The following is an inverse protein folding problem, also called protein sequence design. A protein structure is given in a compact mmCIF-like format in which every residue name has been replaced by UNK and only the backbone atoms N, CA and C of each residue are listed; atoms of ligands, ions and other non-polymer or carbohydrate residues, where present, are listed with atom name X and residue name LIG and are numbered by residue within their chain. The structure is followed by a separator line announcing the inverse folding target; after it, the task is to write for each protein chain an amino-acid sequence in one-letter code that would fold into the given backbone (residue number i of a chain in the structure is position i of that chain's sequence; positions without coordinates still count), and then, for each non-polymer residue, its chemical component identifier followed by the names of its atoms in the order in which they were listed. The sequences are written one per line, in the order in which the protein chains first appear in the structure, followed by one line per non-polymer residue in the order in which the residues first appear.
data_IF_964573361821
#
_entry.id   IF_964573361821
#
_cell.length_a   1.000
_cell.length_b   1.000
_cell.length_c   1.000
_cell.angle_alpha   90.00
_cell.angle_beta   90.00
_cell.angle_gamma   90.00
#
_symmetry.space_group_name_H-M   'P 1'
#
loop_
_entity.id
_entity.type
_entity.pdbx_description
1 polymer ?
#
# COMPACT_ATOMS: atom_id res chain seq x y z
N UNK A 1 9.51 -14.59 -24.11
CA UNK A 1 8.37 -12.80 -24.26
C UNK A 1 8.24 -13.01 -22.79
N UNK A 2 8.28 -11.86 -22.77
CA UNK A 2 8.46 -11.44 -20.84
C UNK A 2 6.54 -11.03 -20.55
N UNK A 3 5.80 -11.85 -19.54
CA UNK A 3 4.78 -11.85 -19.61
C UNK A 3 4.31 -10.62 -19.15
N UNK A 4 3.25 -10.08 -19.73
CA UNK A 4 3.27 -8.24 -19.34
C UNK A 4 2.75 -8.35 -18.24
N UNK A 5 3.11 -7.49 -17.43
CA UNK A 5 2.69 -7.01 -15.89
C UNK A 5 2.08 -5.58 -15.18
N UNK A 6 1.29 -5.40 -14.99
CA UNK A 6 0.73 -4.40 -14.53
C UNK A 6 1.94 -3.93 -12.74
N UNK A 7 2.30 -2.85 -12.70
CA UNK A 7 2.91 -2.50 -11.51
C UNK A 7 1.95 -1.52 -10.84
N UNK A 8 1.50 -2.18 -9.83
CA UNK A 8 0.43 -1.08 -8.35
C UNK A 8 1.66 -0.39 -7.21
N UNK A 9 1.59 0.40 -7.69
CA UNK A 9 2.78 1.67 -6.86
C UNK A 9 1.81 1.89 -5.82
N UNK A 10 2.04 1.66 -4.58
CA UNK A 10 1.35 1.91 -3.51
C UNK A 10 1.89 1.82 -1.96
N UNK A 11 1.39 2.85 -0.91
CA UNK A 11 1.58 2.82 0.37
C UNK A 11 0.42 1.93 1.27
N UNK A 12 0.71 1.26 1.96
CA UNK A 12 -0.76 1.19 2.60
C UNK A 12 -1.42 1.52 3.55
N UNK A 13 -0.28 3.02 4.18
CA UNK A 13 -0.91 3.95 4.92
C UNK A 13 -1.48 5.19 4.28
N UNK A 14 -1.23 5.43 2.74
CA UNK A 14 -1.75 5.98 1.45
C UNK A 14 -3.03 6.66 1.61
N UNK A 15 -3.98 7.49 2.45
CA UNK A 15 -5.40 7.26 1.81
C UNK A 15 -5.96 7.04 0.52
N UNK A 16 -5.57 7.58 -0.33
CA UNK A 16 -5.43 7.96 -1.55
C UNK A 16 -5.73 6.06 -2.54
N UNK A 17 -4.46 5.45 -1.56
CA UNK A 17 -4.53 3.96 -2.00
C UNK A 17 -5.70 3.64 -1.77
N UNK A 18 -6.23 4.04 -0.07
CA UNK A 18 -7.43 3.64 0.21
C UNK A 18 -8.88 3.47 -0.29
N UNK A 19 -8.98 4.88 -0.80
CA UNK A 19 -10.28 5.37 -1.98
C UNK A 19 -10.10 4.92 -2.85
N UNK A 20 -8.67 3.90 -4.01
CA UNK A 20 -8.56 3.04 -5.06
C UNK A 20 -8.92 1.87 -4.67
N UNK A 21 -9.47 1.36 -3.79
CA UNK A 21 -9.79 -0.41 -3.46
C UNK A 21 -10.89 -0.71 -4.33
N UNK A 22 -12.08 0.22 -4.66
CA UNK A 22 -13.04 -0.51 -5.39
C UNK A 22 -12.53 -0.64 -6.78
N UNK A 23 -11.33 0.72 -6.83
CA UNK A 23 -10.91 1.14 -8.63
C UNK A 23 -10.16 -0.59 -8.72
N UNK A 24 -9.13 -0.20 -7.65
CA UNK A 24 -7.91 -1.72 -8.20
C UNK A 24 -8.97 -2.72 -8.27
N UNK A 25 -9.91 -3.72 -7.63
CA UNK A 25 -10.50 -4.52 -7.92
C UNK A 25 -11.76 -4.67 -8.59
N UNK A 26 -11.75 -3.64 -9.33
CA UNK A 26 -12.53 -3.79 -11.12
C UNK A 26 -11.99 -3.95 -11.74
N UNK A 27 -10.25 -3.24 -11.79
CA UNK A 27 -9.48 -3.14 -12.61
C UNK A 27 -8.92 -5.09 -12.85
N UNK A 28 -8.68 -5.86 -11.79
CA UNK A 28 -7.99 -6.82 -11.18
C UNK A 28 -9.68 -8.04 -11.76
N UNK A 29 -10.07 -7.91 -11.50
CA UNK A 29 -11.25 -8.29 -12.31
C UNK A 29 -11.73 -8.48 -13.88
N UNK A 30 -11.11 -7.55 -14.08
CA UNK A 30 -10.96 -7.10 -16.26
C UNK A 30 -9.27 -7.56 -16.65
N UNK A 31 -8.33 -7.53 -15.75
CA UNK A 31 -7.41 -8.02 -16.16
C UNK A 31 -7.42 -9.44 -16.86
N UNK A 32 -6.27 -9.57 -18.09
CA UNK A 32 -6.93 -10.79 -18.43
C UNK A 32 -5.61 -11.79 -17.92
N UNK A 33 -6.02 -13.09 -18.06
CA UNK A 33 -5.22 -14.15 -17.02
C UNK A 33 -3.81 -14.48 -17.06
N UNK A 34 -3.44 -13.61 -18.57
CA UNK A 34 -2.02 -13.79 -19.00
C UNK A 34 -0.86 -12.28 -18.42
N UNK A 35 -1.66 -11.37 -18.10
CA UNK A 35 -1.55 -9.96 -17.58
C UNK A 35 -1.05 -10.08 -15.89
N UNK A 36 0.29 -10.29 -15.53
CA UNK A 36 0.20 -10.23 -14.37
C UNK A 36 0.09 -9.09 -13.42
N UNK A 37 0.71 -8.99 -11.96
CA UNK A 37 -0.12 -7.94 -10.83
C UNK A 37 1.24 -8.36 -9.75
N UNK A 38 1.56 -7.15 -10.03
CA UNK A 38 3.01 -6.47 -8.87
C UNK A 38 2.80 -5.39 -8.22
N UNK A 39 2.74 -5.60 -6.65
CA UNK A 39 2.71 -5.01 -5.87
C UNK A 39 3.87 -3.95 -5.67
N UNK A 40 4.30 -3.30 -5.60
CA UNK A 40 5.53 -2.26 -5.54
C UNK A 40 5.20 -1.38 -4.15
N UNK A 41 6.05 -1.26 -3.04
CA UNK A 41 5.92 -0.69 -1.87
C UNK A 41 6.72 0.88 -1.88
N UNK A 42 5.75 2.25 -2.19
CA UNK A 42 6.20 3.42 -2.55
C UNK A 42 6.82 4.04 -0.91
N UNK A 43 6.66 3.91 -0.14
CA UNK A 43 7.05 3.94 1.25
C UNK A 43 7.00 5.80 1.07
N UNK A 44 6.14 6.39 2.24
CA UNK A 44 5.43 7.64 2.15
C UNK A 44 6.15 8.92 3.26
N UNK A 45 6.76 7.74 3.90
CA UNK A 45 7.45 8.03 4.97
C UNK A 45 8.73 7.40 5.90
N UNK A 46 9.81 7.95 6.12
CA UNK A 46 10.39 6.69 6.69
C UNK A 46 10.32 6.17 7.77
N UNK A 47 10.88 5.52 8.60
CA UNK A 47 10.91 4.87 9.94
C UNK A 47 11.48 5.96 11.00
N UNK A 48 9.79 6.05 11.96
CA UNK A 48 10.38 7.54 12.94
C UNK A 48 9.62 6.91 14.34
N UNK A 49 10.24 6.95 15.42
CA UNK A 49 9.43 6.58 16.67
C UNK A 49 8.84 8.00 17.30
N UNK A 50 8.85 9.43 16.65
CA UNK A 50 8.85 10.77 17.06
C UNK A 50 7.05 10.77 16.68
N UNK A 51 6.14 11.40 18.02
CA UNK A 51 5.13 11.45 17.62
C UNK A 51 4.66 12.05 16.23
N UNK A 52 3.82 12.48 15.77
CA UNK A 52 3.13 13.01 14.62
C UNK A 52 3.47 14.66 15.44
N UNK A 53 3.56 15.54 14.98
CA UNK A 53 3.27 16.89 14.68
C UNK A 53 1.83 16.97 14.39
N UNK A 54 1.22 18.24 15.25
CA UNK A 54 -0.06 18.64 14.94
C UNK A 54 -0.22 19.26 13.46
N UNK A 55 0.36 19.50 12.84
CA UNK A 55 0.15 20.04 11.41
C UNK A 55 0.46 19.26 10.54
N UNK A 56 0.96 17.98 10.83
CA UNK A 56 1.22 17.01 9.81
C UNK A 56 -0.33 16.08 10.31
N UNK A 57 -0.53 15.74 11.42
CA UNK A 57 -2.46 15.61 11.56
C UNK A 57 -3.16 16.30 10.49
N UNK A 58 -3.42 17.38 10.64
CA UNK A 58 -4.03 17.93 10.17
C UNK A 58 -4.40 18.07 8.72
N UNK A 59 -3.24 18.36 8.27
CA UNK A 59 -3.09 17.92 6.87
C UNK A 59 -3.37 16.30 6.42
N UNK A 60 -2.96 15.71 7.00
CA UNK A 60 -3.63 14.08 6.54
C UNK A 60 -5.07 13.80 7.36
N UNK A 61 -6.17 14.45 8.09
CA UNK A 61 -7.35 14.51 8.53
C UNK A 61 -7.53 15.29 7.23
N UNK A 62 -7.30 16.31 6.55
CA UNK A 62 -7.73 17.12 5.60
C UNK A 62 -7.39 16.02 4.22
N UNK A 63 -6.45 15.30 4.30
CA UNK A 63 -6.52 14.30 2.85
C UNK A 63 -7.87 13.07 3.26
N UNK A 64 -7.83 12.91 4.51
CA UNK A 64 -8.88 11.50 5.02
C UNK A 64 -10.73 12.15 4.26
N UNK A 65 -10.57 13.56 4.60
CA UNK A 65 -12.09 14.17 4.31
C UNK A 65 -11.75 13.98 2.64
N UNK A 66 -10.78 14.85 2.18
CA UNK A 66 -10.84 14.56 0.62
C UNK A 66 -11.19 13.24 -0.16
N UNK A 67 -10.57 11.95 0.01
CA UNK A 67 -10.64 10.76 0.04
C UNK A 67 -12.03 10.63 0.15
N UNK A 68 -12.72 10.89 1.15
CA UNK A 68 -13.77 10.43 1.32
C UNK A 68 -14.63 10.95 0.66
N UNK A 69 -14.75 12.43 0.30
CA UNK A 69 -15.61 13.33 -0.13
C UNK A 69 -15.84 12.83 -1.52
N UNK A 70 -14.24 12.49 -2.39
CA UNK A 70 -14.08 11.82 -4.01
C UNK A 70 -14.89 10.83 -4.04
N UNK A 71 -14.53 9.46 -3.06
CA UNK A 71 -14.72 8.44 -3.22
C UNK A 71 -15.70 7.80 -2.24
N UNK A 72 -16.21 8.12 -1.29
CA UNK A 72 -17.02 7.61 -0.58
C UNK A 72 -16.26 6.51 0.57
N UNK A 73 -15.09 6.60 0.56
CA UNK A 73 -14.25 5.95 1.47
C UNK A 73 -14.26 5.69 2.92
N UNK A 74 -14.93 5.43 3.96
CA UNK A 74 -15.13 5.33 5.06
C UNK A 74 -13.83 5.41 5.93
N UNK A 75 -13.72 6.22 6.93
CA UNK A 75 -12.45 6.16 8.08
C UNK A 75 -13.17 6.50 9.17
N UNK A 76 -12.64 5.98 9.97
CA UNK A 76 -12.98 5.64 11.49
C UNK A 76 -12.06 6.73 12.36
N UNK A 77 -12.52 7.80 12.89
CA UNK A 77 -11.72 8.82 12.92
C UNK A 77 -11.47 8.94 14.95
N UNK A 78 -11.58 7.73 15.55
CA UNK A 78 -11.17 7.25 16.38
C UNK A 78 -9.96 6.86 16.26
N UNK A 79 -8.91 6.81 15.45
CA UNK A 79 -7.59 6.55 14.98
C UNK A 79 -7.23 7.45 15.89
N UNK A 80 -7.19 9.28 15.42
CA UNK A 80 -6.89 10.46 15.86
C UNK A 80 -6.95 10.67 17.22
N UNK A 81 -7.89 10.08 18.02
CA UNK A 81 -8.05 10.47 19.92
C UNK A 81 -7.62 8.54 20.83
N UNK A 82 -7.55 7.78 19.93
CA UNK A 82 -7.01 6.24 20.46
C UNK A 82 -5.79 6.05 20.58
N UNK A 83 -5.12 6.00 19.38
CA UNK A 83 -3.64 6.15 18.65
C UNK A 83 -2.58 6.96 18.96
N UNK A 84 -1.43 6.66 19.34
CA UNK A 84 -0.54 7.63 19.11
C UNK A 84 0.32 7.58 17.57
N UNK A 85 -0.03 8.72 16.96
CA UNK A 85 -0.06 8.18 15.11
C UNK A 85 1.70 8.87 15.06
N UNK A 86 2.52 8.44 14.54
CA UNK A 86 3.71 8.81 13.89
C UNK A 86 3.64 8.71 11.96
N UNK A 87 4.53 9.57 11.78
CA UNK A 87 4.55 9.69 10.22
C UNK A 87 5.96 8.85 9.81
N UNK A 88 5.21 7.70 9.94
CA UNK A 88 5.93 5.88 9.82
C UNK A 88 5.76 5.38 9.19
N UNK A 89 5.75 5.08 8.14
CA UNK A 89 5.15 4.19 7.03
C UNK A 89 5.71 2.72 6.35
N UNK A 90 6.92 3.04 6.03
CA UNK A 90 8.04 2.10 6.14
C UNK A 90 7.58 0.73 6.84
N UNK A 91 7.47 0.89 8.40
CA UNK A 91 7.08 -0.79 8.59
C UNK A 91 6.41 -1.48 8.05
N UNK A 92 4.67 -0.69 7.63
CA UNK A 92 3.63 -1.13 6.99
C UNK A 92 4.26 -2.00 5.87
N UNK A 93 5.30 -1.24 5.10
CA UNK A 93 5.65 -1.61 3.74
C UNK A 93 6.15 -2.84 3.90
N UNK A 94 6.96 -2.99 4.69
CA UNK A 94 8.20 -3.93 4.74
C UNK A 94 7.17 -5.03 5.39
N UNK A 95 6.27 -4.61 6.28
CA UNK A 95 4.92 -6.19 6.69
C UNK A 95 4.54 -7.35 5.37
N UNK A 96 3.93 -5.76 4.45
CA UNK A 96 3.38 -6.23 3.01
C UNK A 96 4.58 -6.97 2.45
N UNK A 97 6.00 -6.99 2.26
CA UNK A 97 7.24 -7.47 1.63
C UNK A 97 7.20 -8.77 2.49
N UNK A 98 7.53 -8.73 3.63
CA UNK A 98 7.52 -10.55 4.57
C UNK A 98 6.55 -11.34 4.40
N UNK A 99 5.14 -10.35 4.32
CA UNK A 99 3.77 -11.31 4.05
C UNK A 99 3.92 -12.23 2.78
N UNK A 100 4.37 -11.50 1.72
CA UNK A 100 4.47 -11.73 0.02
C UNK A 100 5.68 -13.11 0.43
N UNK A 101 6.36 -12.86 1.11
CA UNK A 101 7.76 -13.54 1.08
C UNK A 101 7.86 -14.85 2.15
N UNK A 102 7.01 -14.87 3.08
CA UNK A 102 6.48 -15.89 4.18
C UNK A 102 5.80 -16.77 3.04
N UNK A 103 4.51 -16.37 2.13
CA UNK A 103 3.81 -17.46 1.71
C UNK A 103 2.63 -16.98 0.64
N UNK A 104 3.44 -15.90 -0.02
CA UNK A 104 2.70 -14.88 -0.94
C UNK A 104 1.48 -14.18 -0.80
N UNK A 105 1.51 -13.96 0.57
CA UNK A 105 0.22 -13.36 1.13
C UNK A 105 0.39 -11.47 0.99
N UNK A 106 1.10 -11.04 0.24
CA UNK A 106 1.42 -9.90 0.25
C UNK A 106 0.26 -8.45 -0.47
N UNK A 107 -0.49 -8.75 -0.89
CA UNK A 107 -1.79 -8.36 -1.46
C UNK A 107 -2.54 -8.48 -0.31
N UNK A 108 -2.96 -9.84 0.71
CA UNK A 108 -4.01 -9.70 1.36
C UNK A 108 -3.46 -9.14 2.83
N UNK A 109 -2.09 -8.78 2.90
CA UNK A 109 -1.36 -7.71 4.16
C UNK A 109 -1.69 -6.54 4.09
N UNK A 110 -1.27 -6.29 2.86
CA UNK A 110 -1.67 -4.91 1.99
C UNK A 110 -3.18 -4.65 2.24
N UNK A 111 -3.94 -5.50 2.11
CA UNK A 111 -5.46 -5.09 2.31
C UNK A 111 -5.91 -4.88 3.98
N UNK A 112 -5.28 -5.81 4.86
CA UNK A 112 -5.57 -6.57 6.04
C UNK A 112 -4.87 -4.97 6.79
N UNK A 113 -4.06 -4.31 6.26
CA UNK A 113 -3.22 -3.18 6.86
C UNK A 113 -4.20 -1.97 7.03
N UNK A 114 -4.79 -1.67 5.22
CA UNK A 114 -5.01 -0.78 4.88
C UNK A 114 -7.05 -0.41 6.22
N UNK A 115 -7.29 -1.97 6.06
CA UNK A 115 -8.78 -2.17 7.09
C UNK A 115 -8.52 -1.66 8.42
N UNK A 116 -7.49 -2.14 9.32
CA UNK A 116 -6.49 -2.34 10.45
C UNK A 116 -6.69 -0.09 10.88
N UNK A 117 -6.06 0.07 9.54
CA UNK A 117 -5.81 1.59 9.93
C UNK A 117 -6.98 2.45 9.64
N UNK A 118 -7.43 2.25 8.58
CA UNK A 118 -8.65 2.93 8.13
C UNK A 118 -10.20 2.73 9.09
N UNK A 119 -10.64 1.53 9.51
CA UNK A 119 -11.62 1.00 9.49
C UNK A 119 -11.50 1.01 11.30
N UNK A 120 -10.29 0.63 11.85
CA UNK A 120 -10.19 -0.79 13.15
C UNK A 120 -9.91 1.02 14.51
N UNK A 121 -8.85 1.64 14.07
CA UNK A 121 -8.11 2.51 14.67
C UNK A 121 -7.22 1.89 14.94
N UNK A 122 -6.40 0.72 14.59
CA UNK A 122 -4.86 0.22 14.82
C UNK A 122 -4.19 0.60 14.00
N UNK A 123 -2.88 0.85 14.90
CA UNK A 123 -1.60 2.23 13.97
C UNK A 123 -0.95 0.92 13.39
N UNK A 124 -0.55 1.27 12.36
CA UNK A 124 0.46 0.33 11.18
C UNK A 124 2.01 0.55 11.47
N UNK A 125 2.03 1.93 12.41
CA UNK A 125 3.23 2.30 12.71
C UNK A 125 4.05 1.10 13.79
N UNK A 126 2.70 0.78 14.34
CA UNK A 126 3.53 -0.46 15.62
C UNK A 126 3.67 -1.68 14.98
N UNK A 127 5.10 -2.04 15.37
CA UNK A 127 5.37 -3.54 14.89
C UNK A 127 4.02 -4.24 15.84
N UNK A 128 3.94 -4.51 17.09
CA UNK A 128 2.51 -5.46 17.92
C UNK A 128 1.29 -5.56 16.73
N UNK A 129 1.06 -4.41 16.19
CA UNK A 129 0.03 -3.97 15.33
C UNK A 129 0.13 -4.91 13.90
N UNK A 130 0.84 -4.60 13.60
CA UNK A 130 1.20 -5.77 12.16
C UNK A 130 2.03 -7.19 12.07
N UNK A 131 2.47 -7.53 13.62
CA UNK A 131 2.73 -8.61 13.66
C UNK A 131 1.01 -9.89 14.12
N UNK A 132 0.27 -8.84 14.44
CA UNK A 132 -1.23 -9.46 15.23
C UNK A 132 -1.88 -9.68 13.73
N UNK A 133 -1.93 -8.51 12.81
CA UNK A 133 -2.28 -8.81 11.26
C UNK A 133 -1.85 -10.06 10.82
N UNK A 134 -0.44 -10.01 11.18
CA UNK A 134 0.25 -11.09 10.38
C UNK A 134 -0.48 -12.84 10.68
N UNK A 135 -0.75 -12.62 12.13
CA UNK A 135 -1.57 -13.97 12.91
C UNK A 135 -2.87 -13.75 12.64
N UNK A 136 -3.54 -12.85 12.14
CA UNK A 136 -5.33 -13.12 11.76
C UNK A 136 -5.02 -13.95 9.95
N UNK A 137 -3.91 -13.50 9.26
CA UNK A 137 -3.83 -13.92 7.87
C UNK A 137 -3.27 -15.57 7.89
N UNK A 138 -3.06 -16.07 8.73
CA UNK A 138 -2.07 -17.65 9.33
C UNK A 138 -1.07 -17.71 9.38
N UNK A 139 -0.28 -16.30 9.44
CA UNK A 139 1.37 -16.54 9.23
C UNK A 139 1.80 -16.61 10.59
N UNK A 140 2.93 -17.33 10.80
CA UNK A 140 3.45 -17.62 12.13
C UNK A 140 3.71 -16.52 12.64
N UNK A 141 3.05 -16.05 14.41
CA UNK A 141 3.64 -14.64 14.51
C UNK A 141 5.09 -14.07 14.72
N UNK A 142 5.53 -14.81 15.25
CA UNK A 142 7.30 -15.28 16.22
C UNK A 142 8.13 -14.61 14.74
N UNK A 143 7.98 -15.97 13.71
CA UNK A 143 9.02 -15.72 12.80
C UNK A 143 8.64 -14.42 12.01
N UNK A 144 7.50 -13.92 12.07
CA UNK A 144 7.03 -12.62 11.40
C UNK A 144 7.29 -11.29 12.15
N UNK A 145 7.59 -11.55 13.21
CA UNK A 145 8.08 -10.68 13.82
C UNK A 145 10.08 -10.10 13.86
N UNK A 146 10.41 -11.61 13.43
CA UNK A 146 12.00 -11.45 13.53
C UNK A 146 12.27 -11.16 11.45
N UNK A 147 11.20 -11.35 11.03
CA UNK A 147 11.10 -10.93 9.27
C UNK A 147 11.11 -9.98 9.63
N UNK A 148 10.21 -9.44 9.76
CA UNK A 148 10.10 -7.89 9.79
C UNK A 148 10.63 -6.59 10.16
N UNK A 149 11.90 -7.57 10.76
CA UNK A 149 13.10 -6.67 11.37
C UNK A 149 14.51 -7.33 10.12
N UNK A 150 14.72 -7.78 8.89
CA UNK A 150 15.22 -8.53 9.11
C UNK A 150 15.84 -8.10 8.04
N UNK A 151 17.30 -8.53 7.68
CA UNK A 151 17.95 -7.35 6.76
C UNK A 151 17.25 -7.62 5.12
N UNK A 152 17.30 -9.08 5.09
CA UNK A 152 16.31 -9.35 3.66
C UNK A 152 15.52 -8.74 3.41
N UNK A 153 14.24 -8.37 4.52
CA UNK A 153 13.34 -7.08 4.16
C UNK A 153 13.46 -5.73 3.70
N UNK A 154 14.30 -5.47 4.43
CA UNK A 154 14.76 -4.32 4.18
C UNK A 154 15.53 -4.34 2.33
N UNK A 155 16.20 -5.47 2.23
CA UNK A 155 16.54 -5.30 0.95
C UNK A 155 15.89 -5.62 -0.08
N UNK A 156 14.13 -6.10 0.42
CA UNK A 156 13.38 -5.79 -0.62
C UNK A 156 12.60 -4.32 -0.33
N UNK A 157 12.76 -4.00 0.45
CA UNK A 157 12.10 -2.31 0.39
C UNK A 157 12.78 -1.13 -0.11
N UNK A 158 13.96 -1.76 -0.69
CA UNK A 158 14.89 -0.65 -0.99
C UNK A 158 14.91 -1.34 -2.48
N UNK A 159 14.99 -2.50 -3.08
CA UNK A 159 14.62 -3.14 -4.35
C UNK A 159 12.76 -2.17 -4.69
N UNK A 160 12.15 -2.45 -4.14
CA UNK A 160 10.60 -1.81 -4.54
C UNK A 160 10.80 0.06 -4.48
N UNK A 161 11.55 0.60 -3.54
CA UNK A 161 11.98 2.12 -4.12
C UNK A 161 12.56 2.42 -5.22
N UNK A 162 13.56 1.55 -5.86
CA UNK A 162 14.49 1.18 -7.07
C UNK A 162 13.68 0.99 -7.72
N UNK A 163 12.84 0.20 -7.54
CA UNK A 163 12.02 -0.01 -9.05
C UNK A 163 10.59 1.19 -9.34
N UNK A 164 10.26 1.59 -8.10
CA UNK A 164 9.65 2.72 -8.06
C UNK A 164 9.84 3.98 -9.07
N UNK A 165 11.28 4.18 -8.54
CA UNK A 165 11.85 5.46 -9.54
C UNK A 165 12.39 5.09 -10.82
N UNK A 166 12.12 3.81 -11.17
CA UNK A 166 12.83 3.16 -12.81
C UNK A 166 11.58 3.40 -13.35
N UNK A 167 10.51 2.62 -13.13
CA UNK A 167 9.05 3.16 -13.33
C UNK A 167 8.59 4.81 -13.29
N UNK A 168 9.16 5.78 -12.81
CA UNK A 168 9.26 6.91 -12.74
C UNK A 168 7.72 7.49 -12.15
N UNK A 169 7.40 6.53 -10.86
CA UNK A 169 6.29 6.56 -10.08
C UNK A 169 6.36 7.63 -8.56
N UNK A 170 5.65 8.84 -8.87
CA UNK A 170 6.14 9.89 -8.04
C UNK A 170 4.37 10.14 -6.94
N UNK A 171 3.78 9.79 -7.50
CA UNK A 171 2.29 9.41 -6.75
C UNK A 171 1.37 8.25 -6.63
N UNK A 172 0.63 8.49 -5.35
CA UNK A 172 0.35 6.96 -4.97
C UNK A 172 -1.34 7.21 -5.28
N UNK A 173 -1.97 6.48 -5.34
CA UNK A 173 -1.42 4.87 -5.78
C UNK A 173 -1.48 5.25 -7.76
N UNK A 174 -0.21 4.39 -8.24
CA UNK A 174 -0.04 4.55 -9.34
C UNK A 174 -0.14 3.29 -10.18
N UNK A 175 -0.35 3.26 -11.33
CA UNK A 175 -0.10 2.09 -12.30
C UNK A 175 0.33 2.13 -13.71
N UNK A 176 1.15 1.07 -13.61
CA UNK A 176 2.02 0.86 -14.93
C UNK A 176 1.71 -0.28 -15.40
N UNK A 177 1.82 -0.48 -16.58
CA UNK A 177 1.75 -2.02 -17.11
C UNK A 177 3.07 -1.55 -18.31
N UNK A 178 4.27 -2.88 -17.85
CA UNK A 178 4.90 -3.14 -18.89
C UNK A 178 4.66 -4.19 -19.57
N UNK A 179 4.79 -3.64 -21.16
CA UNK A 179 4.86 -5.29 -21.99
C UNK A 179 5.78 -5.15 -23.14
N UNK A 180 6.93 -6.62 -23.06
CA UNK A 180 7.93 -6.29 -23.61
C UNK A 180 8.91 -4.74 -23.68
N UNK A 181 9.22 -4.62 -22.47
CA UNK A 181 9.69 -3.45 -22.30
C UNK A 181 9.27 -2.29 -22.52
N UNK A 182 8.21 -2.17 -23.11
CA UNK A 182 7.52 -1.05 -23.56
C UNK A 182 6.50 -0.59 -21.83
N UNK A 183 6.62 0.42 -21.87
CA UNK A 183 5.33 1.26 -20.31
C UNK A 183 4.70 1.99 -20.69
N UNK A 184 3.57 1.91 -20.23
CA UNK A 184 2.48 2.80 -20.10
C UNK A 184 1.65 3.31 -19.01
N UNK A 185 1.65 4.49 -18.56
CA UNK A 185 1.05 4.84 -17.14
C UNK A 185 -0.24 4.72 -17.68
N UNK A 186 -1.05 3.62 -16.51
CA UNK A 186 -2.47 3.87 -16.27
C UNK A 186 -2.93 4.71 -15.70
N UNK A 187 -2.16 4.95 -14.27
CA UNK A 187 -3.18 6.17 -13.58
C UNK A 187 -1.45 6.75 -13.14
N UNK A 188 -1.54 8.01 -12.38
CA UNK A 188 -0.59 8.47 -11.26
C UNK A 188 -0.96 9.33 -10.52
N UNK A 189 -1.41 9.00 -9.41
CA UNK A 189 -2.51 8.83 -8.73
C UNK A 189 -3.72 8.33 -8.52
N UNK A 190 -5.13 8.91 -7.68
CA UNK A 190 -5.97 8.62 -8.01
C UNK A 190 -6.82 8.70 -9.36
N UNK A 191 -7.50 8.10 -9.97
CA UNK A 191 -8.33 8.45 -11.47
C UNK A 191 -9.21 7.37 -11.50
N UNK A 192 -10.50 7.64 -11.80
CA UNK A 192 -11.77 6.73 -11.86
C UNK A 192 -11.56 5.28 -12.57
N UNK A 193 -12.49 4.30 -12.81
CA UNK A 193 -12.45 2.95 -13.27
C UNK A 193 -12.02 3.07 -14.90
N UNK A 194 -13.03 3.80 -15.30
CA UNK A 194 -13.43 3.94 -16.85
C UNK A 194 -12.54 4.99 -17.60
N UNK A 195 -11.48 5.71 -16.93
CA UNK A 195 -10.70 6.33 -17.47
C UNK A 195 -9.00 5.55 -17.81
N UNK A 196 -9.25 4.89 -16.28
CA UNK A 196 -8.18 3.55 -16.45
C UNK A 196 -8.41 2.73 -17.28
N UNK A 197 -9.29 1.86 -17.57
CA UNK A 197 -10.20 0.81 -18.38
C UNK A 197 -9.85 1.47 -20.07
N UNK A 198 -9.93 2.59 -20.01
CA UNK A 198 -9.77 3.16 -21.86
C UNK A 198 -8.55 3.16 -22.02
N UNK A 199 -7.66 2.97 -20.84
CA UNK A 199 -5.82 3.13 -21.44
C UNK A 199 -5.68 1.81 -21.14
N UNK A 200 -5.98 0.49 -21.01
CA UNK A 200 -5.86 -0.56 -21.00
C UNK A 200 -6.24 -1.46 -22.57
N UNK A 201 -7.00 -0.97 -23.06
CA UNK A 201 -7.58 -1.41 -24.38
C UNK A 201 -6.40 -0.82 -25.35
#
# INVERSE_FOLDING_TARGET
MTTPTVFYVADPMCSWCWGFRDVLRQILEQLPQSVGMRYVMGGLAPDSDEPMPDETREYIQGAWRQVSARTGAQFNWDFWTTCQPRRSTYPACRAVLAAHAANGSGPAMFDRIQQAYYLEARNPSDADTLVALAGELGIDREQFRNDLKSPQTENLLQKDFRLQRELGCRAFPSLVLENNGERQYLTAGYDDFERIRARLQ
#
